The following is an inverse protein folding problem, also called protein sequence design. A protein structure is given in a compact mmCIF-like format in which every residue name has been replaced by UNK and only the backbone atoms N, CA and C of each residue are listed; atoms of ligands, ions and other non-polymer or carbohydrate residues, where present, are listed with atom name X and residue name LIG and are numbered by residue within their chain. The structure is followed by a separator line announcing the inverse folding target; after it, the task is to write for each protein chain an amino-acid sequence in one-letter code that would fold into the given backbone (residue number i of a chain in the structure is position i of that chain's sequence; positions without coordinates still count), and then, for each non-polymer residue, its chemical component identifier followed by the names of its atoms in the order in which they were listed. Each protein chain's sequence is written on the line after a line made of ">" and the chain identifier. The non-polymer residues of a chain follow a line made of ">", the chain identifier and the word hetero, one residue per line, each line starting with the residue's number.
data_IF_322658155509
#
_entry.id   IF_322658155509
#
_cell.length_a   1.000
_cell.length_b   1.000
_cell.length_c   1.000
_cell.angle_alpha   90.00
_cell.angle_beta   90.00
_cell.angle_gamma   90.00
#
_symmetry.space_group_name_H-M   'P 1'
#
loop_
_entity.id
_entity.type
_entity.pdbx_description
1 polymer ?
#
# COMPACT_ATOMS: atom_id res chain seq x y z
N UNK A 1 -11.25 6.82 18.98
CA UNK A 1 -10.79 5.36 18.48
C UNK A 1 -11.24 4.30 18.42
N UNK A 2 -11.56 3.75 17.19
CA UNK A 2 -12.15 2.20 17.18
C UNK A 2 -11.60 1.07 17.68
N UNK A 3 -12.01 0.77 18.67
CA UNK A 3 -11.92 0.07 19.52
C UNK A 3 -11.32 -1.68 19.09
N UNK A 4 -10.51 -1.76 18.02
CA UNK A 4 -10.31 -3.20 17.64
C UNK A 4 -8.69 -3.23 18.00
N UNK A 5 -8.44 -4.57 18.40
CA UNK A 5 -7.23 -4.91 19.03
C UNK A 5 -6.30 -5.22 17.63
N UNK A 6 -5.16 -5.74 17.95
CA UNK A 6 -4.41 -5.88 16.68
C UNK A 6 -4.43 -7.44 16.04
N UNK A 7 -4.57 -7.69 15.48
CA UNK A 7 -4.91 -9.48 15.05
C UNK A 7 -3.86 -9.64 14.08
N UNK A 8 -3.13 -10.71 13.84
CA UNK A 8 -1.97 -11.35 12.64
C UNK A 8 -2.75 -11.81 11.70
N UNK A 9 -4.42 -11.76 11.54
CA UNK A 9 -4.81 -12.28 10.56
C UNK A 9 -5.09 -10.98 9.46
N UNK A 10 -4.98 -10.07 10.19
CA UNK A 10 -5.43 -8.45 9.47
C UNK A 10 -3.71 -8.16 8.36
N UNK A 11 -3.21 -9.00 8.41
CA UNK A 11 -2.02 -9.70 7.34
C UNK A 11 -2.15 -10.43 6.20
N UNK A 12 -3.46 -11.12 6.05
CA UNK A 12 -3.42 -11.99 5.36
C UNK A 12 -5.17 -12.25 4.53
N UNK A 13 -5.40 -12.40 3.26
CA UNK A 13 -6.47 -13.02 3.10
C UNK A 13 -6.74 -14.27 2.03
N UNK A 14 -7.71 -14.20 1.74
CA UNK A 14 -8.19 -15.68 0.04
C UNK A 14 -7.93 -14.77 -0.86
N UNK A 15 -7.11 -15.22 -1.63
CA UNK A 15 -7.08 -15.31 -2.80
C UNK A 15 -7.68 -15.08 -3.87
N UNK A 16 -8.08 -14.04 -4.85
CA UNK A 16 -9.60 -14.88 -6.04
C UNK A 16 -10.66 -13.62 -5.78
N UNK A 17 -10.86 -13.21 -6.36
CA UNK A 17 -12.51 -12.45 -6.30
C UNK A 17 -13.41 -12.98 -5.21
N UNK A 18 -13.80 -11.60 -5.20
CA UNK A 18 -14.94 -12.09 -3.64
C UNK A 18 -15.99 -11.25 -4.18
N UNK A 19 -17.01 -11.58 -3.36
CA UNK A 19 -18.54 -10.59 -3.77
C UNK A 19 -18.64 -9.45 -3.85
N UNK A 20 -17.19 -8.71 -2.81
CA UNK A 20 -17.61 -7.64 -2.56
C UNK A 20 -16.53 -6.56 -3.69
N UNK A 21 -15.32 -7.28 -4.42
CA UNK A 21 -14.59 -5.95 -4.99
C UNK A 21 -15.24 -5.67 -6.49
N UNK A 22 -16.66 -5.91 -6.68
CA UNK A 22 -17.73 -5.10 -7.00
C UNK A 22 -16.83 -5.54 -9.31
N UNK A 23 -17.86 -4.94 -9.91
CA UNK A 23 -17.61 -4.82 -11.45
C UNK A 23 -15.78 -4.73 -11.95
N UNK A 24 -15.37 -3.81 -11.26
CA UNK A 24 -14.26 -3.45 -11.48
C UNK A 24 -12.98 -4.50 -11.38
N UNK A 25 -12.95 -5.16 -10.57
CA UNK A 25 -12.33 -6.52 -10.12
C UNK A 25 -11.49 -7.30 -10.93
N UNK A 26 -12.19 -7.69 -12.07
CA UNK A 26 -11.49 -8.14 -12.85
C UNK A 26 -11.03 -7.36 -14.19
N UNK A 27 -10.89 -6.17 -13.97
CA UNK A 27 -10.48 -5.07 -14.85
C UNK A 27 -9.34 -5.10 -14.43
N UNK A 28 -8.72 -4.17 -13.01
CA UNK A 28 -8.23 -3.49 -12.36
C UNK A 28 -7.11 -4.34 -11.18
N UNK A 29 -8.15 -5.35 -10.95
CA UNK A 29 -7.33 -5.84 -9.55
C UNK A 29 -6.67 -7.23 -9.66
N UNK A 30 -5.98 -7.01 -10.82
CA UNK A 30 -5.41 -8.59 -11.16
C UNK A 30 -4.52 -8.62 -10.05
N UNK A 31 -3.57 -8.29 -9.45
CA UNK A 31 -2.28 -8.00 -8.59
C UNK A 31 -2.78 -8.42 -7.18
N UNK A 32 -4.44 -7.42 -6.93
CA UNK A 32 -4.76 -8.11 -5.77
C UNK A 32 -5.62 -9.59 -5.52
N UNK A 33 -6.42 -10.14 -7.05
CA UNK A 33 -6.65 -11.48 -6.95
C UNK A 33 -5.79 -12.60 -6.68
N UNK A 34 -4.34 -12.33 -7.03
CA UNK A 34 -3.17 -13.41 -7.02
C UNK A 34 -2.83 -13.34 -5.71
N UNK A 35 -2.91 -12.11 -4.93
CA UNK A 35 -2.03 -11.49 -3.60
C UNK A 35 -3.22 -12.62 -2.50
N UNK A 36 -2.49 -12.86 -1.39
CA UNK A 36 -2.54 -13.67 0.11
C UNK A 36 -2.36 -12.66 0.66
N UNK A 37 -1.40 -11.84 0.86
CA UNK A 37 -0.83 -11.01 2.01
C UNK A 37 0.18 -9.76 1.37
N UNK A 38 0.54 -9.00 2.02
CA UNK A 38 1.25 -7.74 2.05
C UNK A 38 2.89 -8.40 1.59
N UNK A 39 3.33 -7.70 0.36
CA UNK A 39 4.70 -8.75 -0.16
C UNK A 39 5.32 -7.44 0.75
N UNK A 40 6.63 -8.62 1.26
CA UNK A 40 7.75 -8.48 2.19
C UNK A 40 8.69 -7.44 1.79
N UNK A 41 8.83 -6.17 2.64
CA UNK A 41 10.19 -5.44 2.70
C UNK A 41 11.20 -6.02 0.99
N UNK A 42 11.55 -5.13 0.82
CA UNK A 42 12.37 -5.91 -0.40
C UNK A 42 13.45 -4.26 0.19
N UNK A 43 14.96 -4.44 0.02
CA UNK A 43 15.53 -3.23 0.04
C UNK A 43 15.78 -2.89 -1.53
N UNK A 44 15.62 -1.52 -1.53
CA UNK A 44 15.64 -1.41 -3.54
C UNK A 44 16.74 -0.52 -3.50
N UNK A 45 17.76 -0.53 -4.11
CA UNK A 45 18.79 0.99 -4.32
C UNK A 45 18.27 2.01 -5.32
N UNK A 46 17.94 3.31 -4.68
CA UNK A 46 17.00 3.88 -5.43
C UNK A 46 18.13 5.13 -5.77
N UNK A 47 18.25 4.62 -7.30
CA UNK A 47 18.95 5.85 -7.94
C UNK A 47 18.13 7.00 -8.79
N UNK A 48 17.69 8.03 -8.34
CA UNK A 48 17.13 8.54 -9.01
C UNK A 48 17.51 10.01 -9.91
N UNK A 49 16.98 9.91 -10.86
CA UNK A 49 17.27 11.47 -11.53
C UNK A 49 16.54 12.30 -11.48
N UNK A 50 16.86 13.75 -11.87
CA UNK A 50 17.10 14.81 -11.66
C UNK A 50 15.54 15.04 -11.52
N UNK A 51 14.88 15.07 -12.35
CA UNK A 51 13.12 14.79 -12.39
C UNK A 51 12.76 14.37 -11.66
N UNK A 52 12.82 12.75 -10.88
CA UNK A 52 12.42 12.51 -9.89
C UNK A 52 12.75 13.07 -8.76
N UNK A 53 13.84 13.56 -7.90
CA UNK A 53 14.32 14.24 -7.46
C UNK A 53 13.36 15.54 -6.88
N UNK A 54 13.13 16.08 -8.36
CA UNK A 54 11.93 17.86 -8.11
C UNK A 54 10.57 16.57 -7.60
N UNK A 55 10.22 15.55 -8.11
CA UNK A 55 8.74 15.25 -7.61
C UNK A 55 9.05 14.64 -6.19
N UNK A 56 9.78 14.41 -5.57
CA UNK A 56 10.55 13.57 -3.77
C UNK A 56 10.44 15.56 -3.17
N UNK A 57 11.40 16.42 -3.71
CA UNK A 57 11.08 17.39 -3.14
C UNK A 57 9.81 18.17 -2.92
N UNK A 58 8.99 18.26 -4.20
CA UNK A 58 7.58 18.94 -4.14
C UNK A 58 6.42 17.72 -2.91
N UNK A 59 7.01 16.58 -2.77
CA UNK A 59 5.93 15.33 -2.31
C UNK A 59 6.22 15.64 -0.48
N UNK A 60 7.66 15.73 -0.40
CA UNK A 60 8.32 15.47 0.95
C UNK A 60 7.62 16.54 2.16
N UNK A 61 7.10 17.61 1.64
CA UNK A 61 6.78 18.23 2.68
C UNK A 61 4.84 17.79 3.07
N UNK A 62 4.45 17.44 2.24
CA UNK A 62 2.92 16.78 2.14
C UNK A 62 3.37 15.43 3.23
N UNK A 63 4.52 14.51 2.71
CA UNK A 63 4.85 13.31 3.60
C UNK A 63 5.26 13.59 5.14
N UNK A 64 6.18 14.52 5.07
CA UNK A 64 6.71 14.83 6.77
C UNK A 64 5.07 15.38 7.34
N UNK A 65 4.42 16.20 7.33
CA UNK A 65 3.48 16.91 7.71
C UNK A 65 2.65 15.52 8.30
N UNK A 66 2.25 14.29 6.98
CA UNK A 66 1.50 13.17 7.60
C UNK A 66 2.17 12.20 8.71
N UNK A 67 3.00 12.44 8.48
CA UNK A 67 4.41 11.23 8.95
C UNK A 67 4.15 11.90 10.69
N UNK A 68 3.76 12.80 11.24
CA UNK A 68 3.57 13.15 12.72
C UNK A 68 2.61 13.12 13.23
N UNK A 69 1.34 12.34 12.35
CA UNK A 69 0.24 11.59 13.26
C UNK A 69 0.42 10.09 12.75
N UNK A 70 2.01 9.79 12.34
CA UNK A 70 1.96 7.79 12.92
C UNK A 70 2.24 8.26 14.28
N UNK A 71 0.99 6.69 14.70
CA UNK A 71 0.94 6.04 16.38
C UNK A 71 1.77 5.27 16.83
#
# INVERSE_FOLDING_TARGET
>A
MINIDWDESMLSWKSGIQSYDGVWAKHWYKSVLDSTAFEPYKDKELKLNDDEKKIVDQAMPIYESLYKFVI
#
